data_IF_390377373663
#
_entry.id   IF_390377373663
#
_cell.length_a   1.000
_cell.length_b   1.000
_cell.length_c   1.000
_cell.angle_alpha   90.00
_cell.angle_beta   90.00
_cell.angle_gamma   90.00
#
_symmetry.space_group_name_H-M   'P 1'
#
loop_
_entity.id
_entity.type
_entity.pdbx_description
1 polymer ?
#
# COMPACT_ATOMS: atom_id res chain seq x y z
N UNK A 1 19.08 -1.83 -32.46
CA UNK A 1 17.82 -2.27 -32.03
C UNK A 1 17.41 -2.28 -31.09
N UNK A 2 16.85 -1.05 -30.56
CA UNK A 2 16.66 -1.39 -29.13
C UNK A 2 15.67 -2.32 -28.20
N UNK A 3 15.66 -2.82 -27.51
CA UNK A 3 15.53 -3.84 -26.97
C UNK A 3 14.53 -3.07 -25.65
N UNK A 4 14.04 -2.34 -25.40
CA UNK A 4 13.61 -1.14 -24.15
C UNK A 4 12.43 -0.62 -24.40
N UNK A 5 11.76 -1.47 -25.12
CA UNK A 5 10.20 -1.09 -25.38
C UNK A 5 9.47 -2.20 -24.23
N UNK A 6 9.46 -1.19 -23.01
CA UNK A 6 8.97 -2.06 -21.81
C UNK A 6 7.33 -2.50 -22.42
N UNK A 7 7.07 -3.45 -21.89
CA UNK A 7 6.12 -3.82 -22.36
C UNK A 7 4.50 -3.09 -22.19
N UNK A 8 4.36 -2.25 -22.43
CA UNK A 8 3.48 -1.14 -22.81
C UNK A 8 1.41 -1.49 -23.19
N UNK A 9 1.78 -3.02 -23.23
CA UNK A 9 0.71 -3.69 -23.83
C UNK A 9 -0.40 -3.97 -22.63
N UNK A 10 -0.27 -4.02 -22.18
CA UNK A 10 -1.56 -5.01 -21.04
C UNK A 10 -1.59 -3.68 -19.33
N UNK A 11 -2.54 -3.49 -18.45
CA UNK A 11 -2.80 -3.08 -18.14
C UNK A 11 -2.22 -4.27 -16.51
N UNK A 12 -1.45 -3.90 -15.88
CA UNK A 12 -1.17 -5.36 -15.04
C UNK A 12 -1.47 -5.04 -13.29
N UNK A 13 -1.83 -5.69 -12.92
CA UNK A 13 -1.77 -5.16 -11.26
C UNK A 13 -0.33 -5.22 -10.26
N UNK A 14 -0.52 -3.83 -9.38
CA UNK A 14 0.65 -3.66 -8.76
C UNK A 14 1.14 -4.47 -7.75
N UNK A 15 2.19 -4.71 -7.82
CA UNK A 15 3.00 -5.89 -6.60
C UNK A 15 2.55 -5.76 -5.27
N UNK A 16 1.61 -4.67 -4.80
CA UNK A 16 0.95 -4.81 -3.65
C UNK A 16 -0.10 -5.53 -4.08
N UNK A 17 -0.71 -4.91 -4.27
CA UNK A 17 -2.21 -6.35 -4.87
C UNK A 17 -2.14 -7.69 -5.30
N UNK A 18 -1.10 -7.70 -5.37
CA UNK A 18 -0.86 -9.69 -5.56
C UNK A 18 -0.01 -9.85 -3.94
N UNK A 19 0.59 -9.08 -3.51
CA UNK A 19 1.19 -9.52 -1.83
C UNK A 19 -0.43 -9.50 -0.87
N UNK A 20 -0.99 -8.47 -1.21
CA UNK A 20 -2.36 -8.77 -0.22
C UNK A 20 -3.38 -9.71 -0.52
N UNK A 21 -3.32 -9.93 -1.71
CA UNK A 21 -4.28 -11.10 -2.10
C UNK A 21 -4.04 -12.22 -1.81
N UNK A 22 -2.09 -12.90 -1.92
CA UNK A 22 -1.73 -13.77 -1.36
C UNK A 22 -1.55 -13.87 0.31
N UNK A 23 -1.54 -12.57 0.32
CA UNK A 23 -1.38 -13.13 2.11
C UNK A 23 -2.94 -13.87 2.96
N UNK A 24 -3.66 -12.98 1.97
CA UNK A 24 -5.33 -13.46 2.46
C UNK A 24 -5.56 -14.98 2.18
N UNK A 25 -5.11 -15.32 0.59
CA UNK A 25 -5.40 -16.64 0.21
C UNK A 25 -4.44 -17.65 1.32
N UNK A 26 -3.58 -17.21 1.90
CA UNK A 26 -2.78 -18.10 2.33
C UNK A 26 -2.91 -18.09 3.93
N UNK A 27 -3.37 -17.20 4.38
CA UNK A 27 -3.52 -17.21 5.60
C UNK A 27 -5.04 -16.67 6.46
N UNK A 28 -5.96 -16.60 5.25
CA UNK A 28 -7.57 -16.23 5.64
C UNK A 28 -7.94 -17.51 4.65
N UNK A 29 -7.70 -18.64 4.53
CA UNK A 29 -8.21 -19.71 3.24
C UNK A 29 -9.77 -19.71 3.29
N UNK A 30 -10.38 -19.68 4.80
CA UNK A 30 -11.69 -19.96 4.68
C UNK A 30 -12.63 -18.51 4.84
N UNK A 31 -11.75 -17.46 5.12
CA UNK A 31 -12.88 -16.28 4.17
C UNK A 31 -12.68 -15.85 3.23
N UNK A 32 -11.62 -16.67 2.52
CA UNK A 32 -11.02 -16.54 1.12
C UNK A 32 -11.86 -16.88 0.26
N UNK A 33 -12.37 -18.19 0.62
CA UNK A 33 -13.18 -19.04 0.18
C UNK A 33 -14.88 -18.83 0.00
N UNK A 34 -15.33 -18.33 1.31
CA UNK A 34 -16.67 -17.78 1.63
C UNK A 34 -16.66 -16.84 0.67
N UNK A 35 -16.00 -15.68 0.55
CA UNK A 35 -16.09 -14.49 0.36
C UNK A 35 -16.09 -14.49 -1.29
N UNK A 36 -15.17 -15.57 -1.66
CA UNK A 36 -15.20 -15.54 -3.29
C UNK A 36 -16.06 -16.75 -3.83
N UNK A 37 -17.38 -17.46 -3.03
CA UNK A 37 -17.74 -18.14 -3.30
C UNK A 37 -19.55 -17.19 -2.83
N UNK A 38 -19.41 -15.99 -2.52
CA UNK A 38 -20.01 -15.03 -2.41
C UNK A 38 -20.55 -14.57 -3.67
N UNK A 39 -21.60 -14.99 -4.28
CA UNK A 39 -22.64 -14.58 -5.28
C UNK A 39 -23.64 -14.03 -4.86
N UNK A 40 -23.34 -12.57 -5.38
CA UNK A 40 -24.69 -11.83 -5.26
C UNK A 40 -25.85 -12.55 -5.98
N UNK A 41 -27.04 -12.21 -5.29
CA UNK A 41 -27.87 -12.62 -5.16
C UNK A 41 -29.18 -11.70 -6.77
N UNK A 42 -29.73 -12.63 -7.84
CA UNK A 42 -30.27 -12.29 -8.56
C UNK A 42 -31.61 -10.84 -8.01
N UNK A 43 -31.96 -10.80 -7.58
CA UNK A 43 -32.93 -9.94 -6.87
C UNK A 43 -32.05 -8.73 -6.42
N UNK A 44 -30.82 -9.38 -5.69
CA UNK A 44 -29.84 -7.77 -5.20
C UNK A 44 -29.80 -6.98 -6.71
N UNK A 45 -29.32 -7.47 -7.42
CA UNK A 45 -28.63 -7.17 -8.78
C UNK A 45 -29.67 -6.32 -9.69
N UNK A 46 -30.84 -6.96 -9.35
CA UNK A 46 -32.18 -6.28 -9.90
C UNK A 46 -32.50 -4.87 -9.35
N UNK A 47 -32.15 -4.73 -7.79
CA UNK A 47 -32.71 -3.79 -6.60
C UNK A 47 -31.77 -2.94 -7.12
N UNK A 48 -30.80 -3.13 -7.37
CA UNK A 48 -29.24 -2.60 -7.76
C UNK A 48 -29.35 -1.43 -9.09
N UNK A 49 -30.06 -2.79 -10.22
CA UNK A 49 -30.39 -1.70 -11.46
C UNK A 49 -32.09 -0.87 -11.17
N UNK A 50 -32.64 -1.03 -10.17
CA UNK A 50 -34.32 -0.29 -10.57
C UNK A 50 -33.26 1.15 -9.52
N UNK A 51 -32.66 0.94 -7.97
CA UNK A 51 -32.28 2.19 -7.26
C UNK A 51 -31.22 3.27 -8.31
N UNK A 52 -30.61 2.60 -9.57
CA UNK A 52 -29.37 3.30 -10.47
C UNK A 52 -30.73 4.03 -11.73
N UNK A 53 -32.08 3.40 -11.88
CA UNK A 53 -32.80 4.43 -12.77
C UNK A 53 -33.54 4.83 -11.77
N UNK A 54 -33.86 5.08 -10.40
CA UNK A 54 -34.75 5.64 -9.81
C UNK A 54 -33.91 7.24 -9.54
N UNK A 55 -32.49 7.03 -9.21
CA UNK A 55 -31.49 7.54 -8.04
C UNK A 55 -31.10 8.41 -9.47
N UNK A 56 -31.26 8.45 -10.85
CA UNK A 56 -29.85 8.97 -11.59
C UNK A 56 -30.82 8.91 -13.22
N UNK A 57 -30.41 9.92 -14.05
CA UNK A 57 -30.49 9.95 -15.73
C UNK A 57 -29.47 8.99 -16.14
N UNK A 58 -30.23 7.98 -16.79
CA UNK A 58 -29.53 7.19 -17.83
C UNK A 58 -28.69 7.88 -19.27
N UNK A 59 -27.79 8.26 -19.42
CA UNK A 59 -27.44 8.60 -20.93
C UNK A 59 -27.94 7.96 -21.93
N UNK A 60 -28.78 8.30 -22.43
CA UNK A 60 -28.87 7.37 -24.34
C UNK A 60 -28.21 8.04 -24.90
N UNK A 61 -27.76 6.46 -25.52
CA UNK A 61 -27.15 6.57 -27.31
C UNK A 61 -27.70 7.78 -28.39
N UNK A 62 -28.57 7.65 -28.25
CA UNK A 62 -29.23 8.59 -29.64
C UNK A 62 -29.25 9.90 -29.39
N UNK A 63 -28.99 10.00 -27.50
CA UNK A 63 -29.24 11.72 -27.48
C UNK A 63 -27.82 12.30 -27.28
N UNK A 64 -26.91 11.21 -26.90
CA UNK A 64 -24.85 11.58 -26.35
C UNK A 64 -24.14 10.41 -26.85
N UNK A 65 -24.65 10.26 -28.32
CA UNK A 65 -24.19 9.25 -29.21
C UNK A 65 -22.19 9.55 -29.01
N UNK A 66 -21.58 10.78 -29.20
CA UNK A 66 -20.47 11.33 -28.20
C UNK A 66 -20.08 10.96 -27.40
N UNK A 67 -19.98 10.94 -26.69
CA UNK A 67 -20.25 10.32 -25.32
C UNK A 67 -19.87 8.74 -25.02
N UNK A 68 -20.95 8.07 -25.77
CA UNK A 68 -20.65 6.49 -26.11
C UNK A 68 -19.42 6.10 -26.99
N UNK A 69 -19.25 6.72 -28.20
CA UNK A 69 -18.37 6.54 -28.35
C UNK A 69 -16.86 7.06 -28.25
N UNK A 70 -16.98 7.71 -26.98
CA UNK A 70 -15.69 7.98 -25.70
C UNK A 70 -15.67 7.12 -25.32
N UNK A 71 -16.49 6.60 -24.72
CA UNK A 71 -16.60 5.23 -23.97
C UNK A 71 -16.21 3.42 -24.64
N UNK A 72 -16.85 3.87 -25.60
CA UNK A 72 -16.66 2.51 -26.57
C UNK A 72 -14.95 2.14 -26.41
N UNK A 73 -14.24 3.59 -27.45
CA UNK A 73 -12.74 3.43 -27.54
C UNK A 73 -11.95 3.52 -26.57
N UNK A 74 -12.67 3.95 -25.06
CA UNK A 74 -11.84 3.96 -24.51
C UNK A 74 -11.85 2.14 -23.40
N UNK A 75 -13.15 1.99 -23.77
CA UNK A 75 -13.04 -0.31 -23.34
C UNK A 75 -12.11 -0.82 -24.77
N UNK A 76 -12.34 -0.11 -25.77
CA UNK A 76 -11.40 -0.95 -27.17
C UNK A 76 -9.98 -0.96 -26.79
N UNK A 77 -9.56 0.38 -25.92
CA UNK A 77 -8.20 0.45 -25.66
C UNK A 77 -7.53 -0.45 -24.42
N UNK A 78 -8.97 -0.44 -23.82
CA UNK A 78 -8.29 -1.29 -22.52
C UNK A 78 -8.54 -2.56 -22.88
N UNK A 79 -9.15 -3.03 -23.91
CA UNK A 79 -9.16 -4.21 -24.47
C UNK A 79 -10.30 -5.12 -23.89
N UNK A 80 -11.45 -4.29 -23.58
CA UNK A 80 -12.78 -5.18 -22.63
C UNK A 80 -13.89 -4.92 -23.90
N UNK A 81 -13.64 -6.19 -24.04
CA UNK A 81 -14.79 -6.68 -25.19
C UNK A 81 -16.31 -7.82 -24.71
N UNK A 82 -17.25 -7.77 -25.58
CA UNK A 82 -18.76 -8.21 -25.20
C UNK A 82 -19.11 -7.85 -24.15
N UNK A 83 -18.49 -6.86 -22.82
CA UNK A 83 -19.29 -6.13 -21.61
C UNK A 83 -20.28 -5.37 -21.95
N UNK A 84 -21.31 -4.93 -21.46
CA UNK A 84 -22.44 -4.18 -21.80
C UNK A 84 -22.19 -2.87 -20.85
N UNK A 85 -22.23 -2.13 -21.19
CA UNK A 85 -21.67 -0.67 -20.60
C UNK A 85 -23.15 0.46 -20.22
N UNK A 86 -23.56 0.78 -19.37
CA UNK A 86 -24.47 2.11 -19.37
C UNK A 86 -23.74 2.76 -18.32
N UNK A 87 -24.16 4.09 -18.82
CA UNK A 87 -24.23 5.37 -18.13
C UNK A 87 -24.88 6.16 -17.64
N UNK A 88 -24.53 6.89 -16.88
CA UNK A 88 -25.96 7.30 -15.68
C UNK A 88 -25.35 8.68 -15.32
N UNK A 89 -25.90 10.36 -15.58
CA UNK A 89 -25.78 11.19 -14.65
C UNK A 89 -26.60 11.31 -13.49
N UNK A 90 -25.66 11.50 -12.26
CA UNK A 90 -25.99 11.51 -10.67
C UNK A 90 -26.28 13.03 -10.44
N UNK A 91 -27.06 13.03 -9.32
CA UNK A 91 -27.48 14.70 -9.13
C UNK A 91 -25.96 15.12 -8.61
N UNK A 92 -25.74 16.55 -8.61
CA UNK A 92 -24.39 17.02 -8.02
C UNK A 92 -23.69 18.10 -8.68
N UNK A 93 -22.80 19.12 -7.59
CA UNK A 93 -22.52 20.37 -7.97
C UNK A 93 -20.85 20.01 -8.33
N UNK A 94 -19.95 19.06 -7.64
CA UNK A 94 -18.61 18.46 -7.56
C UNK A 94 -18.97 17.25 -8.54
N UNK A 95 -17.45 17.40 -9.25
CA UNK A 95 -16.93 16.85 -10.70
C UNK A 95 -16.67 15.55 -10.21
N UNK A 96 -17.31 14.20 -10.34
CA UNK A 96 -17.15 12.62 -9.57
C UNK A 96 -17.06 11.79 -11.04
N UNK A 97 -16.48 10.87 -11.14
CA UNK A 97 -16.62 9.17 -11.75
C UNK A 97 -17.43 8.55 -10.79
N UNK A 98 -17.69 7.21 -10.95
CA UNK A 98 -17.74 6.10 -10.31
C UNK A 98 -18.48 4.81 -10.98
N UNK A 99 -17.44 4.11 -11.16
CA UNK A 99 -18.06 2.78 -11.17
C UNK A 99 -18.81 1.82 -10.19
N UNK A 100 -20.00 1.39 -10.85
CA UNK A 100 -20.95 0.18 -9.73
C UNK A 100 -20.43 -0.96 -10.50
N UNK A 101 -19.27 -1.74 -9.64
CA UNK A 101 -19.23 -3.12 -10.12
C UNK A 101 -20.27 -3.89 -9.96
N UNK A 102 -20.61 -4.82 -11.33
CA UNK A 102 -21.62 -5.42 -11.77
C UNK A 102 -21.12 -6.81 -12.29
N UNK A 103 -21.01 -7.87 -11.84
CA UNK A 103 -20.07 -9.39 -12.38
C UNK A 103 -20.94 -9.45 -14.46
N UNK A 104 -19.74 -9.00 -14.96
CA UNK A 104 -20.69 -8.99 -16.60
C UNK A 104 -21.20 -7.70 -16.96
N UNK A 105 -21.06 -6.86 -16.10
CA UNK A 105 -21.81 -5.17 -16.63
C UNK A 105 -21.24 -4.36 -15.97
N UNK A 106 -20.95 -3.26 -16.79
CA UNK A 106 -20.38 -2.00 -16.62
C UNK A 106 -21.31 -0.71 -16.28
N UNK A 107 -21.50 -0.41 -14.59
CA UNK A 107 -22.26 0.81 -14.51
C UNK A 107 -21.28 1.85 -14.47
N UNK A 108 -21.13 3.31 -14.99
CA UNK A 108 -20.59 4.61 -14.56
C UNK A 108 -21.54 5.45 -14.77
N UNK A 109 -21.54 6.49 -13.29
CA UNK A 109 -22.20 7.10 -12.95
C UNK A 109 -20.94 8.21 -13.07
N UNK A 110 -21.60 9.56 -13.71
CA UNK A 110 -20.75 10.77 -13.89
C UNK A 110 -21.81 12.12 -13.09
N UNK A 111 -20.97 12.73 -12.72
CA UNK A 111 -21.38 13.52 -11.14
C UNK A 111 -21.14 14.99 -11.32
N UNK A 112 -22.15 15.97 -11.64
CA UNK A 112 -21.95 17.51 -11.47
C UNK A 112 -21.04 17.64 -12.90
N UNK A 113 -20.80 19.19 -13.92
CA UNK A 113 -20.28 18.98 -14.74
C UNK A 113 -19.83 18.44 -15.58
N UNK A 114 -19.35 16.78 -15.48
CA UNK A 114 -18.02 16.28 -15.68
C UNK A 114 -18.44 16.18 -17.77
N UNK A 115 -19.76 16.04 -18.22
CA UNK A 115 -19.60 16.18 -19.84
C UNK A 115 -19.61 17.46 -20.02
N UNK A 116 -20.00 18.66 -19.13
CA UNK A 116 -19.64 20.04 -19.78
C UNK A 116 -17.93 20.73 -19.63
N UNK A 117 -17.25 20.10 -18.96
CA UNK A 117 -16.36 20.46 -18.44
C UNK A 117 -14.90 19.61 -18.77
N UNK A 118 -15.34 18.46 -19.48
CA UNK A 118 -13.93 17.70 -19.93
C UNK A 118 -13.89 17.69 -21.47
N UNK A 119 -13.17 17.65 -22.30
CA UNK A 119 -12.70 17.57 -23.59
C UNK A 119 -12.56 16.27 -23.79
N UNK A 120 -12.83 15.61 -25.09
CA UNK A 120 -12.71 14.52 -25.68
C UNK A 120 -12.03 13.36 -24.97
N UNK A 121 -10.52 14.10 -25.14
CA UNK A 121 -9.71 13.13 -24.43
C UNK A 121 -9.61 12.98 -22.98
N UNK A 122 -10.19 14.24 -22.53
CA UNK A 122 -10.07 13.74 -20.56
C UNK A 122 -11.27 13.22 -20.99
N UNK A 123 -12.35 13.10 -21.12
CA UNK A 123 -13.81 12.38 -21.22
C UNK A 123 -12.74 10.68 -21.14
N UNK A 124 -12.41 10.42 -22.28
CA UNK A 124 -11.22 9.14 -22.48
C UNK A 124 -10.86 8.65 -21.61
N UNK A 125 -9.95 9.51 -20.64
CA UNK A 125 -9.22 9.40 -19.51
C UNK A 125 -10.14 9.07 -17.89
N UNK A 126 -11.20 9.94 -17.31
CA UNK A 126 -12.12 9.66 -16.82
C UNK A 126 -12.59 8.33 -17.32
N UNK A 127 -13.40 7.54 -17.98
CA UNK A 127 -13.74 6.34 -18.77
C UNK A 127 -12.86 5.02 -18.67
N UNK A 128 -11.23 5.63 -18.84
CA UNK A 128 -10.27 4.57 -18.67
C UNK A 128 -10.17 4.34 -17.49
N UNK A 129 -10.28 5.75 -16.48
CA UNK A 129 -9.98 5.59 -14.87
C UNK A 129 -10.85 4.28 -14.31
N UNK A 130 -12.10 4.64 -14.81
CA UNK A 130 -13.05 3.77 -14.09
C UNK A 130 -13.35 1.98 -14.79
N UNK A 131 -13.21 2.03 -16.34
CA UNK A 131 -13.08 0.57 -16.41
C UNK A 131 -11.64 0.13 -16.07
N UNK A 132 -10.60 0.96 -15.79
CA UNK A 132 -9.58 -0.09 -14.72
C UNK A 132 -10.07 -0.52 -13.60
N UNK A 133 -10.79 0.08 -12.75
CA UNK A 133 -11.54 -0.47 -11.80
C UNK A 133 -11.96 -1.49 -12.08
N UNK A 134 -13.20 -1.98 -12.72
CA UNK A 134 -13.67 -3.13 -13.38
C UNK A 134 -12.89 -3.97 -13.87
N UNK A 135 -11.22 -3.57 -14.24
CA UNK A 135 -10.57 -4.32 -14.88
C UNK A 135 -9.59 -5.21 -13.46
N UNK A 136 -9.07 -4.30 -12.99
CA UNK A 136 -8.45 -4.80 -11.44
C UNK A 136 -9.52 -6.09 -11.22
N UNK A 137 -11.13 -5.64 -10.63
CA UNK A 137 -11.72 -6.47 -10.05
C UNK A 137 -12.17 -7.89 -10.87
N UNK A 138 -11.70 -8.17 -12.23
CA UNK A 138 -12.30 -8.91 -13.25
C UNK A 138 -11.03 -9.75 -13.66
N UNK A 139 -9.79 -9.32 -13.33
CA UNK A 139 -8.76 -10.56 -13.27
C UNK A 139 -8.74 -11.52 -12.21
N UNK A 140 -7.91 -12.25 -12.97
CA UNK A 140 -7.71 -13.54 -12.36
C UNK A 140 -8.92 -14.44 -11.62
N UNK A 141 -9.66 -14.20 -12.06
CA UNK A 141 -11.13 -15.23 -11.72
C UNK A 141 -12.10 -14.22 -10.24
N UNK A 142 -11.49 -12.84 -10.53
CA UNK A 142 -11.71 -11.97 -9.56
C UNK A 142 -10.97 -12.26 -7.99
N UNK A 143 -9.36 -12.31 -8.19
CA UNK A 143 -9.08 -12.77 -7.15
C UNK A 143 -8.83 -11.20 -6.52
N UNK A 144 -8.85 -10.02 -7.43
CA UNK A 144 -8.38 -8.88 -6.77
C UNK A 144 -9.87 -7.88 -5.94
N UNK A 145 -11.11 -8.47 -6.39
CA UNK A 145 -12.49 -8.41 -5.82
C UNK A 145 -12.35 -9.02 -4.67
N UNK A 146 -12.15 -10.56 -4.34
CA UNK A 146 -12.01 -11.33 -3.34
C UNK A 146 -11.75 -10.45 -2.49
N UNK A 147 -10.09 -9.69 -2.50
CA UNK A 147 -8.97 -9.13 -1.49
C UNK A 147 -9.69 -7.85 -0.89
N UNK A 148 -10.19 -7.26 -1.92
CA UNK A 148 -11.42 -5.67 -1.46
C UNK A 148 -12.37 -6.03 -0.83
N UNK A 149 -13.11 -7.04 -1.05
CA UNK A 149 -14.02 -7.61 -0.14
C UNK A 149 -13.96 -7.92 1.20
N UNK A 150 -12.68 -8.51 1.10
CA UNK A 150 -12.44 -9.38 2.45
C UNK A 150 -12.25 -8.25 3.57
N UNK A 151 -11.15 -7.15 2.92
CA UNK A 151 -10.56 -5.67 3.55
C UNK A 151 -11.72 -5.06 4.15
N UNK A 152 -12.71 -4.68 3.15
CA UNK A 152 -13.98 -4.35 3.43
C UNK A 152 -15.00 -4.63 4.56
N UNK A 153 -14.82 -5.74 4.17
CA UNK A 153 -16.30 -6.27 5.27
C UNK A 153 -15.22 -6.04 6.76
N UNK A 154 -13.90 -6.30 6.84
CA UNK A 154 -12.90 -6.56 8.29
C UNK A 154 -13.26 -5.34 8.69
N UNK A 155 -12.67 -4.34 8.06
CA UNK A 155 -13.04 -2.94 7.63
C UNK A 155 -14.74 -2.55 9.08
N UNK A 156 -15.60 -2.91 8.27
CA UNK A 156 -17.31 -2.58 8.80
C UNK A 156 -17.28 -3.52 10.09
N UNK A 157 -16.35 -4.54 9.91
CA UNK A 157 -16.58 -5.26 11.49
C UNK A 157 -16.66 -4.90 12.96
N UNK A 158 -17.64 -4.59 13.81
CA UNK A 158 -16.98 -4.27 15.22
C UNK A 158 -16.14 -5.09 15.55
N UNK A 159 -14.67 -4.01 15.95
CA UNK A 159 -13.55 -4.70 16.27
C UNK A 159 -12.57 -5.04 15.37
N UNK A 160 -12.62 -4.46 14.08
CA UNK A 160 -11.97 -5.00 13.17
C UNK A 160 -10.46 -4.29 13.29
N UNK A 161 -9.08 -5.33 13.01
CA UNK A 161 -7.55 -5.00 13.61
C UNK A 161 -7.61 -3.36 12.80
N UNK A 162 -6.46 -2.71 13.52
CA UNK A 162 -5.98 -1.45 12.95
C UNK A 162 -5.07 -2.05 11.39
N UNK A 163 -4.49 -3.30 11.67
CA UNK A 163 -3.54 -4.16 10.18
C UNK A 163 -5.00 -4.04 9.07
N UNK A 164 -5.95 -4.32 9.38
CA UNK A 164 -6.93 -4.55 8.31
C UNK A 164 -7.44 -3.28 7.36
N UNK A 165 -7.30 -1.95 8.91
CA UNK A 165 -7.27 -1.09 8.38
C UNK A 165 -6.66 -0.47 7.41
N UNK A 166 -5.07 -0.21 7.87
CA UNK A 166 -4.00 0.30 7.19
C UNK A 166 -3.75 -0.62 5.51
N UNK A 167 -4.36 -1.95 5.63
CA UNK A 167 -4.42 -2.63 4.51
C UNK A 167 -5.27 -2.41 3.46
N UNK A 168 -6.11 -2.20 3.77
CA UNK A 168 -7.89 -1.58 2.86
C UNK A 168 -7.23 -0.28 2.92
N UNK A 169 -6.69 0.51 3.24
CA UNK A 169 -6.22 1.88 3.23
C UNK A 169 -5.37 1.98 1.53
N UNK A 170 -4.06 1.14 2.12
CA UNK A 170 -3.36 0.91 0.74
C UNK A 170 -3.88 0.47 -0.02
N UNK A 171 -4.33 -0.46 0.10
CA UNK A 171 -4.58 -1.65 -1.08
C UNK A 171 -5.79 -0.09 -1.95
N UNK A 172 -6.50 0.38 -1.35
CA UNK A 172 -7.03 1.77 -2.05
C UNK A 172 -6.41 2.44 -2.89
N UNK A 173 -5.38 3.27 -2.26
CA UNK A 173 -4.58 3.63 -2.97
C UNK A 173 -3.63 3.13 -3.90
N UNK A 174 -3.46 1.90 -3.82
CA UNK A 174 -2.82 1.31 -5.02
C UNK A 174 -3.55 1.16 -6.29
N UNK A 175 -5.19 0.85 -6.19
CA UNK A 175 -6.43 0.56 -6.77
C UNK A 175 -6.14 1.80 -7.88
N UNK A 176 -5.88 3.17 -6.79
CA UNK A 176 -6.51 4.34 -8.35
C UNK A 176 -4.99 4.44 -8.72
N UNK A 177 -4.27 4.04 -8.23
CA UNK A 177 -2.68 4.35 -9.06
C UNK A 177 -2.95 3.71 -10.53
N UNK A 178 -3.10 2.50 -10.22
CA UNK A 178 -3.82 1.56 -11.59
C UNK A 178 -4.68 1.88 -11.91
N UNK A 179 -5.74 2.35 -11.89
CA UNK A 179 -6.86 3.04 -12.33
C UNK A 179 -6.51 5.04 -12.98
N UNK A 180 -5.42 5.02 -12.55
CA UNK A 180 -4.56 6.10 -13.18
C UNK A 180 -3.73 6.18 -14.73
N UNK A 181 -3.21 4.66 -14.87
CA UNK A 181 -2.66 3.99 -15.57
C UNK A 181 -3.84 3.65 -16.48
N UNK A 182 -5.00 2.83 -16.57
CA UNK A 182 -5.88 2.94 -17.32
C UNK A 182 -6.77 4.22 -17.52
N UNK A 183 -6.36 5.07 -17.52
CA UNK A 183 -7.08 6.59 -17.53
C UNK A 183 -5.78 7.22 -18.82
N UNK A 184 -4.83 7.22 -18.56
CA UNK A 184 -3.77 7.38 -19.95
C UNK A 184 -3.75 6.34 -20.33
N UNK A 185 -3.80 5.39 -20.66
CA UNK A 185 -3.54 4.00 -21.67
C UNK A 185 -5.17 4.63 -22.48
N UNK A 186 -5.96 4.38 -22.05
CA UNK A 186 -7.36 4.59 -22.78
C UNK A 186 -7.53 6.29 -23.62
N UNK A 187 -7.03 7.20 -22.86
CA UNK A 187 -6.39 9.08 -23.49
C UNK A 187 -5.22 8.30 -24.55
N UNK A 188 -4.30 7.67 -24.46
CA UNK A 188 -2.98 7.67 -24.92
C UNK A 188 -1.64 8.50 -25.12
N UNK A 189 -2.39 9.36 -24.14
CA UNK A 189 -1.55 10.26 -23.22
C UNK A 189 -1.40 10.27 -21.99
N UNK A 190 -0.50 10.76 -21.00
CA UNK A 190 -0.39 11.53 -20.00
C UNK A 190 -1.44 12.61 -19.31
N UNK A 191 -0.90 13.53 -20.34
CA UNK A 191 -1.84 15.19 -20.54
C UNK A 191 -2.97 14.85 -19.87
N UNK A 192 -3.81 14.33 -20.75
CA UNK A 192 -5.27 14.25 -20.63
C UNK A 192 -5.95 13.78 -19.30
N UNK A 193 -5.22 12.70 -18.44
CA UNK A 193 -5.01 11.78 -17.32
C UNK A 193 -4.87 12.66 -16.17
N UNK A 194 -3.51 13.45 -16.11
CA UNK A 194 -3.39 14.40 -14.88
C UNK A 194 -4.17 15.62 -15.35
N UNK A 195 -4.75 16.46 -16.41
CA UNK A 195 -5.81 17.60 -16.40
C UNK A 195 -6.77 16.74 -15.87
N UNK A 196 -7.36 15.83 -16.03
CA UNK A 196 -8.79 14.62 -15.63
C UNK A 196 -8.64 14.64 -14.07
N UNK A 197 -7.32 14.35 -13.63
CA UNK A 197 -7.56 14.42 -12.59
C UNK A 197 -7.54 15.58 -11.20
N UNK A 198 -6.71 16.95 -11.87
CA UNK A 198 -6.89 18.25 -11.22
C UNK A 198 -8.12 18.81 -11.50
N UNK A 199 -8.83 18.77 -12.80
CA UNK A 199 -10.58 19.23 -12.65
C UNK A 199 -11.46 18.46 -12.07
N UNK A 200 -11.42 17.15 -11.96
CA UNK A 200 -12.19 16.88 -10.68
C UNK A 200 -11.87 17.18 -9.46
N UNK A 201 -10.61 17.23 -9.31
CA UNK A 201 -10.50 17.44 -7.82
C UNK A 201 -10.57 19.02 -7.40
N UNK A 202 -10.71 20.15 -8.57
CA UNK A 202 -10.66 21.55 -8.16
C UNK A 202 -11.80 21.95 -8.75
N UNK A 203 -12.31 21.48 -9.75
CA UNK A 203 -13.55 21.99 -10.71
C UNK A 203 -13.26 22.96 -11.48
N UNK A 204 -12.00 23.61 -11.49
CA UNK A 204 -11.34 24.13 -12.32
C UNK A 204 -11.52 23.65 -13.96
N UNK A 205 -11.64 24.87 -15.02
CA UNK A 205 -12.29 23.98 -16.70
C UNK A 205 -10.84 23.91 -17.29
N UNK A 206 -9.76 24.77 -17.26
CA UNK A 206 -8.45 24.78 -17.89
C UNK A 206 -7.48 24.09 -17.31
N UNK A 207 -6.87 22.97 -17.43
CA UNK A 207 -5.25 23.12 -17.25
C UNK A 207 -4.36 22.72 -18.08
N UNK A 208 -3.36 23.04 -17.45
CA UNK A 208 -2.20 22.54 -18.20
C UNK A 208 -1.64 21.97 -17.30
N UNK A 209 -1.58 20.77 -17.87
CA UNK A 209 -0.60 19.08 -17.15
C UNK A 209 0.93 19.35 -17.05
N UNK A 210 1.53 19.97 -18.03
CA UNK A 210 3.23 19.68 -17.94
C UNK A 210 3.55 21.13 -16.70
N UNK A 211 2.25 22.00 -16.59
CA UNK A 211 3.00 22.92 -15.50
C UNK A 211 2.46 22.40 -14.11
N UNK A 212 1.14 21.48 -14.25
CA UNK A 212 0.98 21.11 -12.72
C UNK A 212 2.04 19.66 -12.65
N UNK A 213 2.50 19.06 -13.23
CA UNK A 213 3.59 17.75 -13.09
C UNK A 213 4.60 18.79 -12.73
N UNK A 214 5.34 19.85 -13.36
CA UNK A 214 6.58 20.73 -12.39
C UNK A 214 5.89 20.64 -10.86
N UNK A 215 4.69 21.94 -11.08
CA UNK A 215 4.59 21.64 -9.76
C UNK A 215 4.84 20.69 -8.18
N UNK A 216 3.96 19.56 -9.12
CA UNK A 216 4.25 18.01 -8.40
C UNK A 216 5.32 17.67 -7.94
N UNK A 217 6.52 18.00 -9.07
CA UNK A 217 7.96 17.38 -8.92
C UNK A 217 8.56 18.74 -7.66
N UNK A 218 8.17 19.95 -7.63
CA UNK A 218 8.30 20.82 -7.07
C UNK A 218 7.87 20.71 -5.07
N UNK A 219 6.84 19.76 -5.49
CA UNK A 219 6.05 19.62 -3.73
C UNK A 219 7.43 18.58 -3.46
N UNK A 220 7.42 17.17 -4.60
CA UNK A 220 8.02 16.13 -4.16
C UNK A 220 9.52 16.35 -3.57
N UNK A 221 10.11 17.53 -4.21
CA UNK A 221 11.50 17.64 -3.88
C UNK A 221 11.57 18.22 -2.14
N UNK A 222 10.60 19.01 -1.73
CA UNK A 222 10.52 19.68 -0.53
C UNK A 222 9.85 18.92 0.27
N UNK A 223 9.03 17.93 0.44
CA UNK A 223 8.06 16.93 1.33
C UNK A 223 8.32 15.44 0.96
N UNK A 224 8.44 15.00 2.33
CA UNK A 224 9.33 13.42 2.04
C UNK A 224 8.24 12.62 2.76
N UNK A 225 6.81 13.10 2.81
CA UNK A 225 5.94 12.43 3.34
C UNK A 225 5.18 11.27 2.60
N UNK A 226 5.03 10.75 3.14
CA UNK A 226 3.76 9.80 2.67
C UNK A 226 2.44 9.72 2.73
N UNK A 227 1.51 9.40 1.57
CA UNK A 227 -0.13 9.56 1.46
C UNK A 227 -0.30 9.78 3.01
N UNK A 228 -0.91 10.55 3.11
CA UNK A 228 -2.10 10.69 4.31
C UNK A 228 -3.52 10.86 4.89
N UNK A 229 -4.13 10.16 2.86
CA UNK A 229 -4.99 10.27 2.58
C UNK A 229 -6.01 8.80 2.83
N UNK A 230 -7.11 8.63 3.02
CA UNK A 230 -7.62 7.61 3.42
C UNK A 230 -8.20 6.50 2.15
N UNK A 231 -8.83 7.43 0.77
CA UNK A 231 -9.45 6.09 0.02
C UNK A 231 -8.87 7.00 -1.18
N UNK A 232 -7.96 8.07 -1.90
CA UNK A 232 -7.50 8.30 -3.11
C UNK A 232 -6.23 9.29 -2.61
N UNK A 233 -5.28 8.88 -3.03
CA UNK A 233 -3.65 9.46 -2.93
C UNK A 233 -3.78 11.05 -3.06
N UNK A 234 -2.78 12.02 -2.85
CA UNK A 234 -3.07 13.41 -3.00
C UNK A 234 -2.97 13.41 -4.76
N UNK A 235 -3.32 14.63 -5.30
CA UNK A 235 -3.71 14.53 -6.61
C UNK A 235 -1.99 14.49 -7.31
N UNK A 236 -0.95 15.14 -6.47
CA UNK A 236 0.28 14.94 -7.08
C UNK A 236 1.09 13.84 -6.77
N UNK A 237 0.53 13.10 -5.94
CA UNK A 237 1.56 11.78 -5.93
C UNK A 237 0.89 10.90 -7.38
N UNK A 238 -0.71 11.18 -7.60
CA UNK A 238 -1.17 10.38 -8.61
C UNK A 238 -0.75 10.56 -10.11
N UNK A 239 -0.78 12.34 -10.10
CA UNK A 239 0.40 12.66 -10.86
C UNK A 239 1.63 12.51 -11.58
N UNK A 240 2.35 12.20 -10.43
CA UNK A 240 3.84 11.90 -10.19
C UNK A 240 4.37 10.55 -10.62
N UNK A 241 3.14 9.65 -9.96
CA UNK A 241 3.17 8.13 -10.05
C UNK A 241 2.93 7.83 -11.74
N UNK A 242 1.70 8.38 -12.51
CA UNK A 242 1.55 7.85 -13.51
C UNK A 242 2.65 8.68 -14.59
N UNK A 243 3.12 9.60 -14.12
CA UNK A 243 4.15 10.20 -15.20
C UNK A 243 5.31 9.33 -15.12
N UNK A 244 6.11 9.01 -14.07
CA UNK A 244 6.86 8.04 -14.16
C UNK A 244 7.00 6.67 -14.18
N UNK A 245 5.51 6.01 -13.83
CA UNK A 245 5.26 5.22 -14.74
C UNK A 245 5.19 4.84 -16.28
N UNK A 246 4.29 6.33 -16.65
CA UNK A 246 4.50 6.33 -18.12
C UNK A 246 6.04 6.35 -19.10
N UNK A 247 7.17 6.91 -18.19
CA UNK A 247 8.00 7.64 -19.10
C UNK A 247 9.02 6.06 -18.65
N UNK A 248 8.53 5.44 -17.94
CA UNK A 248 9.33 3.76 -17.52
C UNK A 248 10.53 3.90 -16.82
N UNK A 249 10.30 4.89 -15.69
CA UNK A 249 10.96 4.92 -14.71
C UNK A 249 11.77 3.95 -13.61
N UNK A 250 12.78 3.78 -13.86
CA UNK A 250 13.20 2.24 -13.42
C UNK A 250 13.04 2.00 -11.31
N UNK A 251 12.84 3.70 -10.61
CA UNK A 251 12.70 3.67 -9.02
C UNK A 251 11.10 4.11 -8.90
N UNK A 252 10.11 3.80 -10.14
CA UNK A 252 8.64 3.69 -9.84
C UNK A 252 8.39 2.98 -8.75
N UNK A 253 8.90 1.73 -8.48
CA UNK A 253 8.41 0.84 -7.17
C UNK A 253 8.76 1.27 -5.99
N UNK A 254 9.69 1.44 -5.96
CA UNK A 254 10.89 2.15 -4.56
C UNK A 254 9.72 3.33 -4.38
N UNK A 255 9.74 4.46 -5.20
CA UNK A 255 9.12 5.80 -5.30
C UNK A 255 7.45 5.20 -4.60
N UNK A 256 6.66 4.48 -4.90
CA UNK A 256 5.34 4.28 -4.58
C UNK A 256 5.69 3.56 -3.32
N UNK A 257 6.69 3.09 -2.85
CA UNK A 257 6.59 2.27 -1.28
C UNK A 257 6.85 3.00 -0.51
N UNK A 258 7.77 4.39 -1.02
CA UNK A 258 8.10 5.66 -0.21
C UNK A 258 7.01 6.53 -0.02
N UNK A 259 5.81 6.61 -0.79
CA UNK A 259 4.73 7.65 -1.03
C UNK A 259 3.87 6.95 -0.26
N UNK A 260 3.32 5.74 -0.51
CA UNK A 260 2.43 5.13 0.07
C UNK A 260 2.17 4.35 0.94
N UNK A 261 3.59 4.22 1.47
CA UNK A 261 3.53 2.95 2.80
C UNK A 261 4.65 3.79 3.91
N UNK A 262 5.60 4.75 3.07
CA UNK A 262 6.34 5.65 4.34
C UNK A 262 7.42 4.22 4.97
N UNK A 263 7.91 4.81 6.25
CA UNK A 263 8.78 3.99 7.02
C UNK A 263 7.78 2.84 7.16
N UNK A 264 9.27 1.72 8.10
CA UNK A 264 8.29 0.77 8.15
C UNK A 264 8.32 1.06 9.75
N UNK A 265 6.64 0.91 10.15
CA UNK A 265 6.00 1.79 11.62
C UNK A 265 5.25 0.88 12.61
N UNK A 266 5.47 0.34 13.71
CA UNK A 266 4.48 0.18 14.28
C UNK A 266 3.22 0.12 14.34
N UNK A 267 2.89 1.58 14.67
CA UNK A 267 1.79 2.18 14.87
C UNK A 267 1.13 2.18 12.59
N UNK A 268 1.68 1.78 11.53
CA UNK A 268 1.21 1.61 10.47
C UNK A 268 1.13 0.32 10.35
N UNK A 269 1.43 -1.10 10.93
CA UNK A 269 1.75 -2.28 10.41
C UNK A 269 0.34 -2.50 9.28
N UNK A 270 0.57 -2.66 7.81
CA UNK A 270 -0.47 -3.50 6.92
C UNK A 270 -0.44 -4.56 7.88
N UNK A 271 -1.06 -5.91 6.81
CA UNK A 271 -1.04 -7.23 7.12
C UNK A 271 0.80 -7.96 6.02
N UNK A 272 1.11 -7.50 5.10
CA UNK A 272 1.95 -7.92 4.35
C UNK A 272 3.39 -7.51 5.43
N UNK A 273 3.36 -6.10 6.33
CA UNK A 273 4.21 -5.05 7.05
C UNK A 273 4.56 -6.04 8.18
N UNK A 274 3.32 -6.56 8.70
CA UNK A 274 3.43 -7.52 9.46
C UNK A 274 4.25 -8.82 9.56
N UNK A 275 3.67 -9.69 8.65
CA UNK A 275 4.70 -10.72 8.04
C UNK A 275 6.11 -10.34 7.90
N UNK A 276 6.55 -9.04 6.84
CA UNK A 276 7.63 -8.65 6.50
C UNK A 276 8.23 -8.40 8.07
N UNK A 277 8.21 -7.36 8.76
CA UNK A 277 8.29 -7.35 10.24
C UNK A 277 9.12 -8.46 11.17
N UNK A 278 7.79 -9.30 11.18
CA UNK A 278 8.15 -11.04 11.44
C UNK A 278 9.65 -11.60 11.35
N UNK A 279 9.28 -11.54 9.72
CA UNK A 279 10.25 -12.82 9.13
C UNK A 279 12.05 -10.81 9.33
N UNK A 280 11.91 -10.10 9.63
CA UNK A 280 13.01 -9.63 9.85
C UNK A 280 13.22 -9.57 11.50
N UNK A 281 12.54 -9.61 12.21
CA UNK A 281 12.77 -9.70 13.37
C UNK A 281 13.14 -11.19 13.95
N UNK A 282 13.03 -12.26 13.00
CA UNK A 282 13.84 -13.74 13.43
C UNK A 282 15.11 -13.51 12.63
N UNK A 283 15.40 -12.77 11.72
CA UNK A 283 16.45 -12.70 11.44
C UNK A 283 17.58 -11.83 12.41
N UNK A 284 17.37 -10.75 12.76
CA UNK A 284 17.71 -10.21 13.94
C UNK A 284 17.71 -10.59 15.01
N UNK A 285 17.03 -12.06 15.68
CA UNK A 285 17.29 -12.53 16.96
C UNK A 285 18.43 -13.41 16.27
N UNK A 286 18.68 -13.92 15.62
CA UNK A 286 19.64 -14.76 14.56
C UNK A 286 20.72 -14.08 14.65
N UNK A 287 20.98 -12.88 14.65
CA UNK A 287 22.14 -11.66 14.21
C UNK A 287 22.27 -11.23 15.66
N UNK A 288 21.45 -11.51 16.71
CA UNK A 288 21.95 -10.68 17.60
C UNK A 288 22.75 -11.95 18.47
N UNK A 289 21.80 -13.38 18.18
CA UNK A 289 22.68 -14.23 19.59
C UNK A 289 24.17 -14.47 18.66
N UNK A 290 24.27 -15.02 17.55
CA UNK A 290 25.80 -15.33 16.88
C UNK A 290 26.95 -14.26 17.14
N UNK A 291 26.81 -13.66 17.89
CA UNK A 291 28.05 -12.17 18.36
C UNK A 291 28.79 -13.07 19.32
N UNK A 292 28.16 -13.64 20.38
CA UNK A 292 28.75 -13.97 21.58
C UNK A 292 28.17 -15.42 22.11
N UNK A 293 27.87 -16.38 21.58
CA UNK A 293 27.32 -17.49 22.42
C UNK A 293 26.35 -17.14 23.55
N UNK A 294 25.66 -16.41 22.59
CA UNK A 294 24.20 -16.04 23.57
C UNK A 294 22.78 -16.65 23.77
N UNK A 295 23.28 -18.59 23.19
CA UNK A 295 22.43 -19.15 22.88
C UNK A 295 22.32 -19.96 23.27
N UNK A 296 22.30 -19.57 25.20
CA UNK A 296 21.97 -20.24 26.42
C UNK A 296 20.65 -21.26 26.09
N UNK A 297 20.67 -22.48 26.89
CA UNK A 297 18.89 -22.78 27.15
C UNK A 297 17.79 -21.90 27.64
N UNK A 298 18.33 -20.84 28.64
CA UNK A 298 17.30 -20.21 28.82
C UNK A 298 16.99 -18.72 27.74
N UNK A 299 17.83 -18.46 27.10
CA UNK A 299 17.61 -17.32 25.93
C UNK A 299 16.61 -18.07 24.94
N UNK A 300 17.31 -19.32 24.07
CA UNK A 300 16.79 -19.91 23.20
C UNK A 300 15.08 -20.62 23.67
N UNK A 301 14.77 -21.13 25.03
CA UNK A 301 13.75 -21.03 25.43
C UNK A 301 12.88 -19.79 25.27
N UNK A 302 13.32 -18.95 25.77
CA UNK A 302 12.47 -17.21 25.76
C UNK A 302 11.89 -17.07 24.30
N UNK A 303 13.13 -17.43 23.19
CA UNK A 303 12.85 -17.00 21.52
C UNK A 303 11.89 -18.33 21.22
N UNK A 304 12.08 -19.20 22.14
CA UNK A 304 10.42 -20.07 21.23
C UNK A 304 9.41 -19.73 22.24
N UNK A 305 9.34 -19.33 22.85
CA UNK A 305 7.76 -18.34 23.74
C UNK A 305 7.69 -17.70 22.66
N UNK A 306 8.62 -16.85 21.75
CA UNK A 306 8.06 -15.77 21.06
C UNK A 306 7.38 -16.79 19.45
N UNK A 307 8.49 -17.58 19.03
CA UNK A 307 8.63 -18.43 17.98
C UNK A 307 8.65 -19.78 18.32
N UNK A 308 7.68 -20.33 18.44
CA UNK A 308 7.55 -21.98 18.90
C UNK A 308 8.11 -22.81 17.88
N UNK A 309 8.62 -22.41 16.38
CA UNK A 309 8.83 -22.76 15.41
C UNK A 309 10.35 -22.56 14.92
N UNK A 310 10.94 -22.14 15.80
CA UNK A 310 12.20 -21.50 15.82
C UNK A 310 13.29 -22.20 15.22
N UNK A 311 14.21 -22.30 14.34
CA UNK A 311 15.66 -22.99 14.08
C UNK A 311 16.48 -22.33 14.35
N UNK A 312 17.86 -23.31 14.39
CA UNK A 312 18.73 -22.36 14.67
C UNK A 312 19.60 -22.05 13.53
N UNK A 313 18.78 -22.62 12.32
CA UNK A 313 19.26 -21.78 10.62
C UNK A 313 18.56 -20.57 10.35
N UNK A 314 18.08 -20.14 11.17
CA UNK A 314 16.91 -19.15 10.74
C UNK A 314 18.23 -17.48 9.95
N UNK A 315 17.62 -17.05 8.84
CA UNK A 315 18.38 -16.17 7.56
C UNK A 315 18.35 -15.04 8.99
N UNK A 316 20.13 -14.86 8.99
CA UNK A 316 20.66 -13.59 9.28
C UNK A 316 20.25 -12.19 8.64
N UNK A 317 19.71 -11.29 9.61
CA UNK A 317 19.30 -9.99 9.34
C UNK A 317 19.99 -8.94 10.23
N UNK A 318 20.89 -8.40 10.06
CA UNK A 318 21.70 -7.14 10.89
C UNK A 318 20.75 -5.61 10.41
N UNK A 319 21.72 -4.77 11.91
CA UNK A 319 20.91 -3.56 11.15
C UNK A 319 20.76 -2.84 10.18
N UNK A 320 21.68 -3.02 8.99
CA UNK A 320 21.00 -2.66 7.56
C UNK A 320 19.79 -2.91 6.60
N UNK A 321 19.27 -4.09 7.19
CA UNK A 321 18.30 -4.68 7.00
C UNK A 321 17.46 -3.55 7.26
N UNK A 322 17.07 -3.04 8.43
CA UNK A 322 16.26 -2.50 8.95
C UNK A 322 16.26 -0.49 8.46
N UNK A 323 17.67 -0.71 8.05
CA UNK A 323 17.57 0.72 7.43
C UNK A 323 17.33 0.67 5.99
N UNK A 324 17.42 -0.29 5.20
CA UNK A 324 17.25 -0.55 3.78
C UNK A 324 15.38 -0.29 3.73
N UNK A 325 14.71 -0.80 4.65
CA UNK A 325 13.39 -0.68 4.80
C UNK A 325 12.94 0.46 5.33
N UNK A 326 13.71 1.45 5.94
CA UNK A 326 13.18 3.02 6.26
C UNK A 326 12.63 2.54 8.05
N UNK A 327 13.14 1.29 8.82
CA UNK A 327 12.55 1.30 9.78
C UNK A 327 12.39 2.94 10.76
N UNK A 328 11.74 3.04 11.63
CA UNK A 328 11.47 4.32 12.61
C UNK A 328 11.26 4.03 13.76
N UNK A 329 11.24 5.21 14.94
CA UNK A 329 11.85 4.70 15.61
C UNK A 329 10.65 4.16 17.13
N UNK A 330 9.84 3.45 16.64
CA UNK A 330 8.59 2.81 16.79
C UNK A 330 9.34 1.19 16.73
N UNK A 331 9.94 1.19 15.92
CA UNK A 331 10.01 -0.04 15.34
C UNK A 331 11.54 -0.49 15.90
N UNK A 332 12.55 0.23 16.02
CA UNK A 332 13.95 0.77 16.82
C UNK A 332 13.94 -0.06 18.43
N UNK A 333 12.33 1.03 19.11
CA UNK A 333 12.22 0.97 20.32
C UNK A 333 11.62 -0.89 20.64
N UNK A 334 10.85 -1.25 19.81
CA UNK A 334 10.88 -2.88 19.70
C UNK A 334 12.15 -3.75 20.00
N UNK A 335 12.31 -3.30 18.98
CA UNK A 335 13.92 -4.33 18.62
C UNK A 335 14.71 -4.06 20.07
N UNK A 336 14.80 -2.88 20.78
CA UNK A 336 15.70 -2.39 21.96
C UNK A 336 14.75 -3.17 22.98
N UNK A 337 13.86 -3.26 23.08
CA UNK A 337 12.86 -4.17 24.24
C UNK A 337 13.14 -5.23 23.91
N UNK A 338 13.09 -5.99 22.60
CA UNK A 338 13.31 -7.55 22.38
C UNK A 338 14.57 -7.52 23.01
N UNK A 339 15.68 -7.36 22.70
CA UNK A 339 16.94 -7.55 23.05
C UNK A 339 17.41 -7.37 24.61
N UNK A 340 16.61 -6.42 25.22
CA UNK A 340 16.57 -6.70 26.74
C UNK A 340 15.83 -7.99 26.55
N UNK A 341 14.98 -8.19 26.63
CA UNK A 341 14.17 -9.13 27.09
C UNK A 341 15.19 -10.50 27.48
N UNK A 342 15.80 -10.59 26.20
CA UNK A 342 17.00 -11.72 25.64
C UNK A 342 18.00 -11.35 26.56
N UNK A 343 18.49 -10.29 27.10
CA UNK A 343 19.93 -10.12 27.83
C UNK A 343 19.25 -10.28 29.13
N UNK A 344 18.33 -10.66 29.75
CA UNK A 344 17.95 -10.59 30.88
C UNK A 344 17.17 -12.36 31.34
N UNK A 345 17.22 -12.72 30.00
CA UNK A 345 16.89 -14.42 30.15
C UNK A 345 17.54 -14.95 30.89
N UNK A 346 19.48 -14.85 31.03
CA UNK A 346 20.08 -15.78 31.62
C UNK A 346 20.95 -15.10 32.33
N UNK A 347 20.87 -15.08 33.65
CA UNK A 347 21.67 -13.80 34.87
C UNK A 347 23.00 -14.36 34.37
N UNK A 348 23.69 -15.55 34.06
CA UNK A 348 25.00 -15.91 33.30
C UNK A 348 25.86 -14.90 32.53
N UNK A 349 25.05 -14.86 31.53
CA UNK A 349 25.29 -14.25 30.32
C UNK A 349 24.54 -12.61 30.48
N UNK A 350 23.93 -12.22 31.05
CA UNK A 350 23.58 -11.02 31.08
C UNK A 350 24.49 -9.97 30.80
N UNK A 351 26.02 -9.49 31.37
CA UNK A 351 26.87 -8.73 31.02
C UNK A 351 27.07 -8.66 29.67
N UNK A 352 27.50 -9.59 29.11
CA UNK A 352 27.49 -10.09 27.69
C UNK A 352 26.90 -9.72 26.97
N UNK A 353 25.57 -10.28 27.19
CA UNK A 353 24.14 -10.20 25.98
C UNK A 353 23.77 -8.48 26.17
N UNK A 354 24.05 -7.47 27.28
CA UNK A 354 23.83 -6.32 27.35
C UNK A 354 24.91 -5.51 26.32
N UNK A 355 25.95 -5.65 26.77
CA UNK A 355 27.01 -5.50 25.79
C UNK A 355 27.09 -5.46 24.65
N UNK A 356 26.47 -6.87 23.68
CA UNK A 356 26.13 -7.03 22.67
C UNK A 356 24.44 -6.24 22.66
N UNK A 357 23.76 -6.01 22.81
CA UNK A 357 22.58 -5.39 22.63
C UNK A 357 23.04 -3.48 22.23
N UNK A 358 24.06 -2.96 23.60
CA UNK A 358 24.65 -1.82 22.85
C UNK A 358 25.27 -1.67 22.09
N UNK A 359 26.24 -2.58 21.29
CA UNK A 359 26.73 -2.59 20.22
C UNK A 359 25.53 -2.62 19.08
N UNK A 360 24.46 -3.61 19.17
CA UNK A 360 23.73 -3.47 18.20
C UNK A 360 22.62 -2.54 17.94
N UNK A 361 22.28 -1.86 19.42
CA UNK A 361 21.64 -0.60 19.05
C UNK A 361 22.27 0.77 18.84
N UNK A 362 23.53 0.70 19.01
CA UNK A 362 24.38 1.63 17.78
C UNK A 362 24.29 1.82 16.49
N UNK A 363 24.53 0.73 16.54
CA UNK A 363 24.39 0.22 14.72
C UNK A 363 22.88 0.35 14.32
N UNK A 364 21.89 0.33 14.94
CA UNK A 364 20.38 0.47 14.99
C UNK A 364 20.21 2.39 15.05
N UNK A 365 21.19 3.20 15.62
CA UNK A 365 20.85 4.77 16.09
C UNK A 365 19.96 4.74 17.14
N UNK A 366 19.80 3.65 18.07
CA UNK A 366 18.80 3.73 18.86
C UNK A 366 19.53 3.30 20.06
N UNK A 367 20.48 3.71 20.23
CA UNK A 367 21.62 3.44 21.54
C UNK A 367 21.31 4.42 23.05
N UNK A 368 20.52 5.33 22.80
CA UNK A 368 20.39 6.08 23.61
C UNK A 368 18.72 5.97 24.34
N UNK A 369 18.31 5.40 23.30
CA UNK A 369 16.41 5.11 23.58
C UNK A 369 16.88 3.75 24.61
N UNK A 370 18.06 2.89 24.11
CA UNK A 370 18.37 1.38 24.91
C UNK A 370 18.56 1.68 26.22
N UNK A 371 19.26 2.76 26.37
CA UNK A 371 20.01 3.42 27.92
C UNK A 371 18.77 3.64 28.75
N UNK A 372 17.77 4.60 28.09
CA UNK A 372 16.40 4.89 28.74
C UNK A 372 15.91 3.66 29.51
N UNK A 373 15.49 2.78 28.64
CA UNK A 373 14.94 1.55 28.71
C UNK A 373 15.77 0.55 29.83
N UNK A 374 17.24 0.20 30.00
CA UNK A 374 17.84 -0.27 30.39
C UNK A 374 17.62 0.49 32.03
N UNK A 375 17.63 1.31 32.49
CA UNK A 375 17.94 2.50 33.50
C UNK A 375 15.87 2.14 34.36
N UNK A 376 15.24 2.28 33.04
CA UNK A 376 13.83 2.22 33.75
C UNK A 376 12.96 0.86 33.52
N UNK A 377 13.60 -0.34 32.78
CA UNK A 377 12.65 -1.10 33.19
C UNK A 377 14.17 -2.88 33.34
N UNK A 378 15.06 -2.25 33.19
CA UNK A 378 15.77 -3.50 33.58
C UNK A 378 16.87 -2.71 35.04
N UNK A 379 16.30 -1.33 35.77
CA UNK A 379 16.46 -1.28 37.06
C UNK A 379 18.29 -0.97 37.20
N UNK A 380 19.00 -0.53 36.14
CA UNK A 380 20.31 -0.32 36.00
C UNK A 380 20.51 0.86 37.11
N UNK A 381 21.06 0.91 37.78
CA UNK A 381 21.54 1.93 39.00
C UNK A 381 22.36 2.89 37.90
N UNK A 382 22.67 4.20 38.18
CA UNK A 382 23.80 5.14 37.64
C UNK A 382 25.32 4.58 37.58
N UNK A 383 25.83 4.14 38.23
CA UNK A 383 26.75 3.36 38.74
C UNK A 383 27.31 2.17 37.67
N UNK A 384 25.84 1.29 37.40
CA UNK A 384 26.10 0.27 36.65
C UNK A 384 25.86 0.79 34.87
N UNK A 385 25.14 2.01 34.89
CA UNK A 385 24.60 2.33 33.80
C UNK A 385 26.28 3.35 33.23
N UNK A 386 27.09 3.84 33.99
CA UNK A 386 28.54 4.60 33.42
C UNK A 386 29.10 3.09 33.53
N UNK A 387 29.04 2.11 34.15
CA UNK A 387 29.89 1.00 33.65
C UNK A 387 29.89 0.36 32.49
N UNK A 388 28.61 0.29 31.83
CA UNK A 388 27.96 -0.46 31.03
C UNK A 388 28.57 0.81 29.48
N UNK A 389 28.46 1.94 29.58
CA UNK A 389 28.79 2.93 28.43
C UNK A 389 30.35 2.50 28.47
N UNK A 390 31.16 2.76 29.83
CA UNK A 390 32.68 2.36 29.48
C UNK A 390 33.57 1.38 28.57
N UNK A 391 32.38 0.24 28.76
CA UNK A 391 32.74 -0.78 28.06
C UNK A 391 32.31 -1.44 26.79
N UNK A 392 31.15 -0.31 26.23
CA UNK A 392 30.49 0.16 25.48
C UNK A 392 31.66 1.02 24.39
N UNK A 393 32.81 1.77 25.35
CA UNK A 393 33.26 2.57 24.43
C UNK A 393 34.65 1.85 24.13
N UNK A 394 34.93 0.99 25.06
CA UNK A 394 36.43 0.41 24.82
C UNK A 394 36.45 -0.48 24.06
N UNK A 395 35.34 -1.17 23.25
CA UNK A 395 34.91 -1.85 22.22
C UNK A 395 35.13 -1.35 20.95
N UNK A 396 34.81 0.00 20.85
CA UNK A 396 34.62 0.49 19.97
C UNK A 396 36.36 1.52 19.29
N UNK A 397 37.33 0.94 20.03
CA UNK A 397 38.96 1.49 19.57
C UNK A 397 39.60 -0.04 19.66
N UNK A 398 38.87 -1.49 19.59
CA UNK A 398 39.51 -2.52 19.37
C UNK A 398 38.71 -2.86 17.86
#
# INVERSE_FOLDING_TARGET
MDSHASNRGALAPLAYHEAVADYLYRHEPDVWRWTGERTTHAEQLESLRASLLRETYRIDADAHGDVHAALALAMERLGIVGVPATLYQSPGTQMNASLVFVPGEIHILLQGPVLERLSSHELLAIFGHELAHYLLWSLDDGRFLTADRILNDAVAAPGGADSHRETFRRYALHTELFADRGGAMAAGAVAPAVSTLVKVQTGISTVDAAAYLRQAAEIESNESGASAASSHPETFIRARALALWWDGEADLVDWIDARLHGPLSLERLDLPGQARLQALTRGFIAHYLDGASLASDAVLAQVRMLFPDWRDDEPVAGPDAFEAVGADDSVRGYLNALMMDLALADPDQRDVALLRAGQVARALGSLDALQLNLRRDAGLGKRELERYKRQLAEEKDA
#
